data_IF_906050659757
#
_entry.id   IF_906050659757
#
_cell.length_a   1.000
_cell.length_b   1.000
_cell.length_c   1.000
_cell.angle_alpha   90.00
_cell.angle_beta   90.00
_cell.angle_gamma   90.00
#
_symmetry.space_group_name_H-M   'P 1'
#
loop_
_entity.id
_entity.type
_entity.pdbx_description
1 polymer ?
#
# COMPACT_ATOMS: atom_id res chain seq x y z
N UNK A 1 -14.17 7.07 -1.53
CA UNK A 1 -14.36 5.59 -0.97
C UNK A 1 -13.64 4.80 -0.21
N UNK A 2 -14.18 4.20 0.65
CA UNK A 2 -13.26 3.53 1.98
C UNK A 2 -12.15 2.35 1.40
N UNK A 3 -10.91 2.61 1.49
CA UNK A 3 -9.63 1.72 1.27
C UNK A 3 -10.32 0.60 1.95
N UNK A 4 -10.72 -0.65 1.36
CA UNK A 4 -10.31 -2.02 2.41
C UNK A 4 -8.87 -2.56 2.69
N UNK A 5 -8.44 -2.65 4.16
CA UNK A 5 -7.48 -2.66 4.48
C UNK A 5 -6.85 -4.29 3.56
N UNK A 6 -8.02 -5.37 4.01
CA UNK A 6 -7.69 -6.98 3.12
C UNK A 6 -7.56 -6.69 2.01
N UNK A 7 -7.70 -5.80 0.88
CA UNK A 7 -7.57 -5.55 -0.33
C UNK A 7 -6.04 -5.34 -0.25
N UNK A 8 -5.60 -4.07 0.25
CA UNK A 8 -4.22 -4.35 0.60
C UNK A 8 -2.99 -4.93 0.89
N UNK A 9 -3.44 -5.27 2.01
CA UNK A 9 -2.92 -6.74 2.24
C UNK A 9 -2.81 -7.93 1.51
N UNK A 10 -3.40 -8.18 0.58
CA UNK A 10 -3.84 -9.02 -0.56
C UNK A 10 -3.02 -8.82 -1.73
N UNK A 11 -3.03 -7.14 -2.16
CA UNK A 11 -1.84 -7.00 -2.90
C UNK A 11 -0.62 -7.00 -2.65
N UNK A 12 -0.74 -7.12 -1.56
CA UNK A 12 1.43 -7.08 -0.62
C UNK A 12 1.56 -7.95 -1.07
N UNK A 13 0.88 -9.39 -0.36
CA UNK A 13 1.36 -10.52 -0.67
C UNK A 13 1.54 -10.71 -1.82
N UNK A 14 0.49 -10.62 -3.03
CA UNK A 14 0.76 -10.97 -4.43
C UNK A 14 1.72 -10.37 -4.98
N UNK A 15 2.23 -9.31 -4.54
CA UNK A 15 3.49 -8.27 -5.32
C UNK A 15 4.57 -8.88 -4.02
N UNK A 16 4.85 -9.91 -3.55
CA UNK A 16 6.32 -10.38 -2.84
C UNK A 16 6.53 -9.35 -1.90
N UNK A 17 5.75 -8.54 -1.61
CA UNK A 17 5.82 -7.25 -0.24
C UNK A 17 6.49 -7.42 0.64
N UNK A 18 7.31 -7.03 1.35
CA UNK A 18 7.30 -7.58 2.82
C UNK A 18 6.75 -6.71 4.05
N UNK A 19 6.41 -5.01 3.43
CA UNK A 19 6.26 -3.99 3.80
C UNK A 19 4.85 -3.31 3.40
N UNK A 20 3.59 -3.31 4.09
CA UNK A 20 2.67 -2.54 3.41
C UNK A 20 2.74 -1.27 4.43
N UNK A 21 2.76 -0.02 3.93
CA UNK A 21 3.20 1.74 4.82
C UNK A 21 1.64 2.44 3.92
N UNK A 22 1.02 2.70 5.44
CA UNK A 22 0.10 3.64 5.26
C UNK A 22 0.32 4.80 5.95
N UNK A 23 0.41 6.17 5.13
CA UNK A 23 0.38 7.26 6.24
C UNK A 23 -0.91 8.18 5.48
N UNK A 24 -0.82 8.93 6.42
CA UNK A 24 -2.12 9.92 5.60
C UNK A 24 -1.37 11.18 5.02
N UNK A 25 -2.53 11.39 3.74
CA UNK A 25 -1.96 12.27 2.90
C UNK A 25 -1.23 11.93 1.61
N UNK A 26 -1.17 10.61 2.04
CA UNK A 26 0.00 9.71 0.74
C UNK A 26 -0.81 8.88 -0.08
N UNK A 27 -0.22 7.91 -0.86
CA UNK A 27 -0.64 7.31 -1.32
C UNK A 27 -0.20 5.72 -0.54
N UNK A 28 -1.07 4.65 -0.58
CA UNK A 28 -0.19 3.78 -0.09
C UNK A 28 0.93 3.38 -0.27
N UNK A 29 2.30 2.62 0.14
CA UNK A 29 3.29 2.50 -0.40
C UNK A 29 3.55 1.01 0.41
N UNK A 30 4.10 0.00 -1.12
CA UNK A 30 4.35 -1.49 -0.64
C UNK A 30 6.57 -1.64 -0.79
N UNK A 31 7.05 -2.49 0.55
CA UNK A 31 8.61 -2.48 0.07
C UNK A 31 8.66 -3.92 -0.51
N UNK A 32 9.30 -3.50 -1.97
CA UNK A 32 9.44 -5.04 -2.54
C UNK A 32 10.69 -5.17 -2.69
N UNK A 33 11.72 -6.01 -2.30
CA UNK A 33 12.89 -6.27 -2.72
C UNK A 33 13.72 -5.36 -2.11
N UNK A 34 13.40 -4.49 -0.70
CA UNK A 34 14.29 -3.28 -0.25
C UNK A 34 13.58 -2.33 -0.79
N UNK A 35 12.93 -2.35 -1.94
CA UNK A 35 12.77 -1.01 -2.21
C UNK A 35 11.01 -0.29 -1.85
N UNK A 36 11.27 0.74 -1.82
CA UNK A 36 9.72 1.20 -1.31
C UNK A 36 9.16 1.68 -3.05
N UNK A 37 7.71 1.17 -3.13
CA UNK A 37 7.31 1.42 -4.26
C UNK A 37 5.63 2.19 -4.07
N UNK A 38 5.22 3.41 -4.78
CA UNK A 38 3.98 3.77 -4.52
C UNK A 38 2.84 2.67 -5.23
N UNK A 39 1.55 2.67 -4.22
CA UNK A 39 0.85 2.17 -5.48
C UNK A 39 0.07 3.35 -6.05
N UNK A 40 -0.31 2.18 -6.95
CA UNK A 40 -1.21 3.72 -7.88
C UNK A 40 -2.96 3.93 -7.52
N UNK A 41 -2.78 4.18 -6.08
CA UNK A 41 -4.39 4.65 -5.83
C UNK A 41 -4.02 6.56 -5.23
N UNK A 42 -5.40 7.20 -5.08
CA UNK A 42 -5.16 8.17 -4.42
C UNK A 42 -4.71 8.04 -2.99
N UNK A 43 -4.46 9.15 -2.32
CA UNK A 43 -3.78 9.83 -1.15
C UNK A 43 -4.75 9.13 -0.18
N UNK A 44 -4.31 8.90 0.81
CA UNK A 44 -5.32 8.25 2.13
C UNK A 44 -6.36 9.17 3.18
N UNK A 45 -7.07 9.79 3.19
CA UNK A 45 -7.34 10.34 4.16
C UNK A 45 -7.54 10.02 5.41
N UNK A 46 -7.84 11.09 6.22
CA UNK A 46 -8.19 10.48 7.71
C UNK A 46 -9.69 10.24 8.20
#
# INVERSE_FOLDING_TARGET
MAVDIAQLLTFSVKNNASDLHLSAGVSPMIRVDGDVKRINMPELSH
#
